data_IF_835358958810
#
_entry.id   IF_835358958810
#
_cell.length_a   1.000
_cell.length_b   1.000
_cell.length_c   1.000
_cell.angle_alpha   90.00
_cell.angle_beta   90.00
_cell.angle_gamma   90.00
#
_symmetry.space_group_name_H-M   'P 1'
#
loop_
_entity.id
_entity.type
_entity.pdbx_description
1 polymer ?
#
# COMPACT_ATOMS: atom_id res chain seq x y z
N UNK A 1 -8.81 -16.94 -18.70
CA UNK A 1 -9.41 -16.97 -17.66
C UNK A 1 -8.78 -15.78 -16.86
N UNK A 2 -9.91 -14.95 -16.21
CA UNK A 2 -9.56 -13.92 -15.37
C UNK A 2 -8.55 -14.83 -14.01
N UNK A 3 -7.62 -13.47 -14.03
CA UNK A 3 -6.57 -14.47 -12.65
C UNK A 3 -7.45 -13.94 -11.59
N UNK A 4 -7.08 -14.30 -10.35
CA UNK A 4 -7.68 -14.46 -8.87
C UNK A 4 -7.02 -12.82 -8.46
N UNK A 5 -8.39 -12.38 -7.70
CA UNK A 5 -8.04 -11.13 -7.11
C UNK A 5 -7.68 -11.27 -5.67
N UNK A 6 -6.79 -11.18 -4.87
CA UNK A 6 -6.76 -11.70 -3.65
C UNK A 6 -6.89 -10.59 -2.29
N UNK A 7 -7.92 -10.93 -1.08
CA UNK A 7 -8.25 -10.24 -0.47
C UNK A 7 -7.40 -9.99 1.10
N UNK A 8 -6.93 -9.34 1.34
CA UNK A 8 -6.30 -10.25 2.85
C UNK A 8 -6.89 -9.41 3.65
N UNK A 9 -7.95 -9.85 4.59
CA UNK A 9 -8.26 -9.19 5.73
C UNK A 9 -8.07 -10.24 7.16
N UNK A 10 -7.94 -8.96 8.04
CA UNK A 10 -8.03 -10.35 9.02
C UNK A 10 -9.12 -10.03 10.39
N UNK A 11 -9.79 -10.44 11.23
CA UNK A 11 -11.04 -10.13 12.07
C UNK A 11 -9.93 -8.67 13.43
N UNK A 12 -9.12 -9.35 13.68
CA UNK A 12 -8.69 -8.43 14.61
C UNK A 12 -8.62 -7.01 14.29
N UNK A 13 -8.76 -6.45 12.81
CA UNK A 13 -8.24 -5.28 12.05
C UNK A 13 -9.86 -3.76 12.00
N UNK A 14 -10.73 -4.68 12.78
CA UNK A 14 -12.11 -4.62 13.26
C UNK A 14 -12.73 -4.99 14.58
N UNK A 15 -11.87 -4.99 15.15
CA UNK A 15 -12.17 -5.36 16.83
C UNK A 15 -11.48 -4.21 17.64
N UNK A 16 -10.48 -3.02 17.00
CA UNK A 16 -9.45 -2.10 18.25
C UNK A 16 -9.50 -1.23 17.15
N UNK A 17 -9.30 0.24 17.98
CA UNK A 17 -9.49 1.46 17.44
C UNK A 17 -7.81 1.51 17.39
N UNK A 18 -7.55 1.85 16.01
CA UNK A 18 -6.10 2.15 15.83
C UNK A 18 -5.85 3.52 15.78
N UNK A 19 -4.27 3.82 16.44
CA UNK A 19 -3.53 5.11 16.01
C UNK A 19 -4.00 5.80 14.94
N UNK A 20 -4.34 7.17 14.72
CA UNK A 20 -4.59 7.69 13.82
C UNK A 20 -5.74 7.40 12.80
N UNK A 21 -6.14 6.44 12.52
CA UNK A 21 -7.22 5.88 11.41
C UNK A 21 -8.11 5.01 12.16
N UNK A 22 -8.46 5.12 13.72
CA UNK A 22 -9.34 4.65 14.17
C UNK A 22 -10.03 3.08 14.27
N UNK A 23 -11.29 3.06 13.87
CA UNK A 23 -11.72 1.97 13.82
C UNK A 23 -12.13 1.79 12.43
N UNK A 24 -11.66 2.08 11.71
CA UNK A 24 -12.03 2.53 9.53
C UNK A 24 -12.99 1.42 9.32
N UNK A 25 -12.38 0.39 9.77
CA UNK A 25 -12.68 -1.29 9.31
C UNK A 25 -13.84 -1.95 10.12
N UNK A 26 -14.47 -1.26 11.22
CA UNK A 26 -15.85 -1.52 12.20
C UNK A 26 -16.98 -2.60 11.34
N UNK A 27 -17.03 -2.34 10.22
CA UNK A 27 -18.09 -2.82 9.15
C UNK A 27 -18.08 -4.03 8.20
N UNK A 28 -16.14 -4.64 8.25
CA UNK A 28 -15.59 -5.48 7.61
C UNK A 28 -15.82 -6.75 7.99
N UNK A 29 -15.88 -7.53 7.05
CA UNK A 29 -15.81 -7.91 6.23
C UNK A 29 -17.10 -7.68 5.59
N UNK A 30 -18.42 -7.76 6.32
CA UNK A 30 -19.40 -7.40 5.91
C UNK A 30 -19.97 -6.37 4.35
N UNK A 31 -19.34 -4.99 4.63
CA UNK A 31 -18.87 -4.47 3.41
C UNK A 31 -18.84 -4.58 2.28
N UNK A 32 -17.70 -6.13 2.36
CA UNK A 32 -18.00 -6.29 0.69
C UNK A 32 -18.24 -8.18 0.72
N UNK A 33 -19.11 -8.48 1.28
CA UNK A 33 -19.79 -9.44 1.25
C UNK A 33 -20.25 -9.63 -0.24
N UNK A 34 -20.78 -8.63 -1.08
CA UNK A 34 -20.90 -8.63 -2.43
C UNK A 34 -19.70 -9.47 -3.43
N UNK A 35 -18.45 -8.54 -2.85
CA UNK A 35 -17.82 -8.98 -4.24
C UNK A 35 -17.09 -9.89 -3.87
N UNK A 36 -16.72 -10.29 -2.60
CA UNK A 36 -16.36 -11.80 -2.45
C UNK A 36 -16.73 -13.09 -2.42
N UNK A 37 -18.24 -12.87 -3.12
CA UNK A 37 -18.97 -14.09 -3.83
C UNK A 37 -18.26 -13.79 -5.24
N UNK A 38 -17.93 -13.26 -6.23
CA UNK A 38 -17.25 -12.91 -7.35
C UNK A 38 -16.30 -14.28 -7.28
N UNK A 39 -16.46 -15.17 -8.61
CA UNK A 39 -15.41 -16.11 -8.78
C UNK A 39 -14.39 -16.31 -8.79
N UNK A 40 -13.77 -15.55 -9.38
CA UNK A 40 -12.19 -14.73 -9.18
C UNK A 40 -11.59 -13.79 -8.21
N UNK A 41 -12.33 -13.89 -7.18
CA UNK A 41 -12.35 -13.37 -6.14
C UNK A 41 -11.85 -14.24 -4.48
N UNK A 42 -10.76 -14.30 -4.42
CA UNK A 42 -10.16 -14.81 -2.69
C UNK A 42 -9.89 -14.03 -1.02
N UNK A 43 -10.91 -14.35 -0.43
CA UNK A 43 -10.40 -13.71 0.86
C UNK A 43 -9.83 -14.52 1.40
N UNK A 44 -8.31 -14.15 1.84
CA UNK A 44 -6.94 -14.78 2.71
C UNK A 44 -6.88 -13.80 3.86
N UNK A 45 -6.48 -14.68 4.98
CA UNK A 45 -6.19 -14.53 6.19
C UNK A 45 -4.96 -13.98 6.23
N UNK A 46 -4.23 -13.06 6.97
CA UNK A 46 -2.86 -12.82 6.60
C UNK A 46 -1.85 -13.51 7.72
N UNK A 47 -0.97 -14.13 7.06
CA UNK A 47 0.16 -14.80 8.43
C UNK A 47 0.75 -13.69 8.56
N UNK A 48 0.64 -13.18 10.36
CA UNK A 48 1.63 -12.27 10.53
C UNK A 48 3.36 -12.50 10.22
N UNK A 49 3.50 -11.47 9.90
CA UNK A 49 5.19 -11.07 9.03
C UNK A 49 6.31 -12.06 10.77
N UNK A 50 6.95 -12.77 10.40
CA UNK A 50 7.90 -13.57 11.42
C UNK A 50 9.13 -12.60 11.60
N UNK A 51 9.43 -12.52 12.74
CA UNK A 51 10.66 -11.90 13.94
C UNK A 51 11.50 -11.53 12.74
N UNK A 52 11.75 -12.66 12.06
CA UNK A 52 12.95 -12.86 11.00
C UNK A 52 13.14 -11.53 10.26
N UNK A 53 11.78 -11.96 9.24
CA UNK A 53 11.54 -10.66 8.40
C UNK A 53 11.60 -9.37 8.77
N UNK A 54 10.80 -9.23 9.71
CA UNK A 54 11.11 -7.89 10.67
C UNK A 54 12.56 -7.32 10.81
N UNK A 55 13.54 -8.26 11.46
CA UNK A 55 14.87 -8.16 11.73
C UNK A 55 15.45 -7.91 10.22
N UNK A 56 14.73 -8.19 9.14
CA UNK A 56 15.28 -7.73 7.88
C UNK A 56 15.17 -6.65 7.43
N UNK A 57 14.27 -5.90 8.25
CA UNK A 57 13.95 -4.56 7.40
C UNK A 57 14.14 -3.71 8.78
N UNK A 58 13.89 -4.08 9.94
CA UNK A 58 14.18 -3.45 11.17
C UNK A 58 15.45 -3.34 12.39
N UNK A 59 16.13 -2.55 12.46
CA UNK A 59 17.37 -2.88 13.30
C UNK A 59 17.31 -3.42 14.86
N UNK A 60 17.82 -3.98 15.21
CA UNK A 60 17.56 -4.94 16.54
C UNK A 60 17.14 -4.21 18.01
N UNK A 61 17.54 -2.87 18.20
CA UNK A 61 17.34 -2.33 18.68
C UNK A 61 15.95 -1.34 18.64
N UNK A 62 15.36 -1.52 17.58
CA UNK A 62 14.20 -1.03 17.56
C UNK A 62 13.32 -2.05 17.16
N UNK A 63 12.99 -3.07 16.90
CA UNK A 63 12.70 -4.23 17.14
C UNK A 63 12.28 -4.49 18.12
N UNK A 64 13.19 -4.76 18.89
CA UNK A 64 12.65 -4.89 20.55
C UNK A 64 11.86 -4.04 21.25
N UNK A 65 11.77 -3.00 20.82
CA UNK A 65 10.85 -1.78 20.96
C UNK A 65 9.28 -1.93 20.29
N UNK A 66 9.36 -2.08 19.30
CA UNK A 66 8.52 -2.44 18.33
C UNK A 66 7.35 -3.56 18.63
N UNK A 67 8.09 -5.01 19.28
CA UNK A 67 7.72 -6.12 20.02
C UNK A 67 6.85 -5.92 21.38
N UNK A 68 6.89 -4.55 22.15
CA UNK A 68 6.66 -4.45 23.33
C UNK A 68 5.74 -3.14 23.03
N UNK A 69 5.39 -3.07 21.97
CA UNK A 69 3.60 -2.39 21.60
C UNK A 69 2.73 -3.19 21.33
N UNK A 70 1.48 -2.00 21.91
CA UNK A 70 0.01 -3.03 22.05
C UNK A 70 -0.84 -3.46 20.58
N UNK A 71 0.25 -2.70 19.53
CA UNK A 71 -0.71 -2.63 18.53
C UNK A 71 0.41 -3.99 17.71
N UNK A 72 1.63 -4.13 18.46
CA UNK A 72 2.23 -5.20 17.30
C UNK A 72 1.78 -6.03 16.54
N UNK A 73 1.01 -6.43 17.20
CA UNK A 73 0.00 -8.05 16.13
C UNK A 73 -0.41 -7.58 14.76
N UNK A 74 -0.84 -6.20 15.06
CA UNK A 74 -1.95 -6.21 13.52
C UNK A 74 -0.90 -5.31 13.01
N UNK A 75 0.40 -5.18 13.45
CA UNK A 75 1.58 -4.51 12.52
C UNK A 75 2.02 -5.47 11.91
N UNK A 76 2.48 -6.71 12.58
CA UNK A 76 2.87 -8.23 11.54
C UNK A 76 1.80 -8.54 10.68
N UNK A 77 0.60 -7.97 11.35
CA UNK A 77 -0.32 -9.26 10.16
C UNK A 77 -0.59 -8.25 8.93
N UNK A 78 -0.52 -7.17 9.16
CA UNK A 78 -0.26 -6.22 7.89
C UNK A 78 0.68 -6.31 7.17
N UNK A 79 2.22 -6.29 7.89
CA UNK A 79 3.09 -6.81 7.30
C UNK A 79 3.46 -7.96 5.88
N UNK A 80 2.98 -9.17 6.88
CA UNK A 80 3.05 -10.61 6.45
C UNK A 80 1.90 -10.80 5.12
N UNK A 81 1.03 -9.75 5.19
CA UNK A 81 -0.11 -10.43 4.57
C UNK A 81 0.33 -9.55 3.14
N UNK A 82 0.98 -8.16 3.67
CA UNK A 82 1.12 -7.49 1.91
C UNK A 82 2.63 -8.27 1.56
N UNK A 83 3.48 -9.03 1.97
CA UNK A 83 4.64 -9.44 1.51
C UNK A 83 4.16 -10.73 1.33
N UNK A 84 3.28 -12.00 1.59
CA UNK A 84 2.60 -12.80 1.08
C UNK A 84 2.30 -12.73 0.02
N UNK A 85 1.33 -11.60 -0.12
CA UNK A 85 0.82 -11.21 -1.48
C UNK A 85 1.42 -10.70 -2.67
N UNK A 86 1.96 -10.36 -2.46
CA UNK A 86 3.26 -9.54 -3.61
C UNK A 86 4.08 -11.02 -4.15
N UNK A 87 4.72 -11.55 -3.17
CA UNK A 87 5.23 -13.29 -3.26
C UNK A 87 4.37 -13.90 -4.03
N UNK A 88 2.97 -13.90 -3.97
CA UNK A 88 2.41 -14.78 -4.52
C UNK A 88 1.52 -14.07 -5.87
N UNK A 89 1.79 -13.11 -6.27
CA UNK A 89 1.54 -11.94 -7.64
C UNK A 89 2.80 -12.34 -8.61
N UNK A 90 4.04 -12.20 -7.88
CA UNK A 90 5.14 -12.23 -8.59
C UNK A 90 5.45 -13.96 -8.83
N UNK A 91 4.98 -15.08 -8.53
CA UNK A 91 4.88 -16.47 -8.47
C UNK A 91 3.60 -16.83 -9.42
N UNK A 92 3.07 -15.55 -10.06
CA UNK A 92 1.59 -16.21 -10.81
C UNK A 92 0.77 -16.97 -10.10
N UNK A 93 0.28 -17.23 -8.75
CA UNK A 93 -0.75 -17.37 -8.32
C UNK A 93 -2.12 -16.54 -7.82
N UNK A 94 -2.01 -15.26 -7.53
CA UNK A 94 -2.76 -13.61 -8.06
C UNK A 94 -2.20 -13.06 -9.23
N UNK A 95 -3.25 -12.57 -9.68
CA UNK A 95 -3.27 -11.41 -10.58
C UNK A 95 -2.86 -10.10 -9.76
N UNK A 96 -3.79 -10.09 -9.09
CA UNK A 96 -3.50 -8.52 -8.19
C UNK A 96 -3.87 -8.83 -6.50
N UNK A 97 -3.80 -7.97 -5.32
CA UNK A 97 -4.09 -7.93 -4.33
C UNK A 97 -4.47 -6.41 -3.62
N UNK A 98 -5.67 -6.52 -2.63
CA UNK A 98 -6.41 -5.63 -1.69
C UNK A 98 -5.75 -6.69 -0.56
N UNK A 99 -4.50 -5.24 -0.07
CA UNK A 99 -4.33 -6.01 1.67
C UNK A 99 -5.08 -4.68 2.38
N UNK A 100 -5.67 -5.17 3.50
CA UNK A 100 -6.30 -4.45 4.58
C UNK A 100 -4.90 -4.24 5.20
N UNK A 101 -4.45 -3.13 5.77
CA UNK A 101 -3.32 -3.04 6.91
C UNK A 101 -4.03 -1.90 8.07
N UNK A 102 -3.32 -2.07 9.37
CA UNK A 102 -2.95 -1.33 10.42
C UNK A 102 -1.99 -1.61 11.23
N UNK A 103 -1.41 -0.14 11.71
CA UNK A 103 -0.10 0.23 12.68
C UNK A 103 1.04 -0.75 12.08
N UNK A 104 0.93 -0.43 9.99
CA UNK A 104 2.01 -0.53 9.74
C UNK A 104 1.98 0.00 8.24
N UNK A 105 2.90 0.67 8.03
CA UNK A 105 3.29 1.11 6.67
C UNK A 105 4.35 2.85 6.13
N UNK A 106 3.91 3.73 5.96
CA UNK A 106 4.91 4.57 5.24
C UNK A 106 5.98 5.17 5.98
N UNK A 107 5.70 5.42 7.93
CA UNK A 107 6.39 5.83 8.33
C UNK A 107 7.21 5.25 9.06
N UNK A 108 7.15 3.97 9.03
CA UNK A 108 8.35 2.94 9.72
C UNK A 108 9.47 2.97 9.05
N UNK A 109 10.36 3.71 9.21
CA UNK A 109 11.83 3.62 8.88
C UNK A 109 12.46 1.96 9.30
N UNK A 110 14.19 1.85 9.33
CA UNK A 110 15.20 1.11 9.83
C UNK A 110 14.80 1.00 11.14
N UNK A 111 15.22 1.84 12.02
CA UNK A 111 15.30 2.69 13.75
C UNK A 111 14.54 3.21 14.21
N UNK A 112 13.18 3.62 13.47
CA UNK A 112 12.69 4.74 13.86
C UNK A 112 10.92 4.52 13.38
N UNK A 113 9.64 4.88 13.79
CA UNK A 113 8.51 4.67 13.50
C UNK A 113 7.79 5.85 14.48
N UNK A 114 6.20 6.47 13.48
CA UNK A 114 5.64 7.29 14.07
C UNK A 114 4.24 7.23 13.18
N UNK A 115 3.56 8.25 13.16
CA UNK A 115 2.50 8.26 12.27
C UNK A 115 1.15 6.97 11.97
N UNK A 116 0.99 6.42 13.41
CA UNK A 116 -0.12 5.18 13.37
C UNK A 116 0.58 4.20 12.64
N UNK A 117 2.36 4.15 12.21
CA UNK A 117 2.79 2.91 11.48
C UNK A 117 4.09 2.69 12.21
N UNK A 118 3.92 1.38 12.18
CA UNK A 118 4.89 0.71 13.18
C UNK A 118 5.70 -0.52 13.17
N UNK A 119 5.56 -0.80 11.31
CA UNK A 119 6.11 -1.52 10.85
C UNK A 119 6.47 -1.32 9.69
N UNK A 120 7.09 -1.35 8.41
CA UNK A 120 7.54 -1.08 7.05
C UNK A 120 6.99 -2.58 6.52
N UNK A 121 6.02 -1.76 5.84
CA UNK A 121 4.86 -2.62 4.73
C UNK A 121 5.71 -2.87 3.55
N UNK A 122 6.49 -2.08 3.28
CA UNK A 122 7.36 -1.60 1.90
C UNK A 122 8.92 -2.63 2.00
N UNK A 123 9.46 -2.52 3.49
CA UNK A 123 10.61 -3.07 3.79
C UNK A 123 10.19 -4.54 3.84
N UNK A 124 9.10 -5.23 4.31
CA UNK A 124 8.86 -6.24 4.26
C UNK A 124 8.43 -6.96 2.91
N UNK A 125 7.89 -6.77 2.07
CA UNK A 125 7.84 -6.73 0.96
C UNK A 125 9.08 -6.86 0.22
N UNK A 126 9.43 -5.86 -0.03
CA UNK A 126 11.15 -5.68 -0.23
C UNK A 126 11.96 -7.11 0.24
N UNK A 127 12.06 -6.61 1.73
CA UNK A 127 12.93 -8.11 2.18
C UNK A 127 12.38 -9.76 1.34
N UNK A 128 11.23 -10.06 1.78
CA UNK A 128 10.54 -11.30 0.95
C UNK A 128 10.92 -11.24 -0.21
N UNK A 129 10.59 -10.73 -1.43
CA UNK A 129 10.93 -10.78 -2.84
C UNK A 129 12.80 -10.73 -3.14
N UNK A 130 13.64 -9.87 -2.35
CA UNK A 130 15.27 -9.74 -1.88
C UNK A 130 15.34 -11.92 -1.89
N UNK A 131 14.82 -11.89 -0.82
CA UNK A 131 15.46 -13.29 -0.19
C UNK A 131 14.98 -14.45 -1.33
N UNK A 132 13.64 -14.39 -2.03
CA UNK A 132 13.29 -15.29 -3.04
C UNK A 132 14.29 -15.14 -4.58
N UNK A 133 13.88 -13.74 -4.85
CA UNK A 133 14.63 -13.77 -6.44
C UNK A 133 16.17 -13.03 -6.54
N UNK A 134 16.59 -12.58 -5.31
CA UNK A 134 17.73 -11.88 -5.18
C UNK A 134 17.79 -10.55 -5.58
N UNK A 135 17.48 -9.84 -5.43
CA UNK A 135 16.98 -8.48 -6.09
C UNK A 135 16.68 -8.43 -7.61
N UNK A 136 16.37 -9.40 -8.34
CA UNK A 136 16.08 -9.60 -9.64
C UNK A 136 14.49 -8.69 -9.87
N UNK A 137 13.97 -8.49 -8.86
CA UNK A 137 12.48 -8.13 -9.00
C UNK A 137 12.38 -6.48 -9.10
N UNK A 138 11.58 -5.74 -9.95
CA UNK A 138 11.46 -4.62 -9.67
C UNK A 138 10.74 -4.20 -9.32
N UNK A 139 10.61 -3.25 -8.55
CA UNK A 139 9.07 -2.46 -7.48
C UNK A 139 8.98 -1.67 -7.68
N UNK A 140 7.68 -1.04 -8.55
CA UNK A 140 7.28 0.73 -8.08
C UNK A 140 6.04 0.57 -7.24
N UNK A 141 7.09 1.73 -6.31
CA UNK A 141 5.35 2.06 -5.27
C UNK A 141 4.99 3.33 -5.59
N UNK A 142 3.91 3.41 -5.67
CA UNK A 142 3.03 4.88 -5.81
C UNK A 142 2.48 5.00 -4.19
N UNK A 143 2.97 6.22 -3.80
CA UNK A 143 2.67 6.28 -2.44
C UNK A 143 1.63 7.40 -2.80
N UNK A 144 0.09 7.44 -2.17
CA UNK A 144 -1.09 8.92 -2.27
C UNK A 144 -1.45 9.20 -1.36
N UNK A 145 -0.83 8.88 -0.23
CA UNK A 145 -1.07 8.89 1.37
C UNK A 145 -0.47 10.47 1.59
N UNK A 146 -1.39 11.01 2.00
CA UNK A 146 -1.13 12.80 2.28
C UNK A 146 -0.11 12.99 2.61
N UNK A 147 0.74 12.37 3.20
CA UNK A 147 1.72 12.73 4.30
C UNK A 147 3.18 11.65 3.79
N UNK A 148 4.25 12.20 3.92
CA UNK A 148 5.48 12.07 3.12
C UNK A 148 5.50 10.79 3.88
N UNK A 149 6.02 9.41 2.80
CA UNK A 149 6.62 8.31 3.41
C UNK A 149 8.02 8.31 3.60
N UNK A 150 8.05 8.92 4.64
CA UNK A 150 9.84 8.91 5.64
C UNK A 150 10.37 7.45 5.71
N UNK A 151 9.92 6.51 5.90
CA UNK A 151 9.27 5.02 6.51
C UNK A 151 10.17 3.99 4.91
N UNK A 152 9.10 4.74 3.44
CA UNK A 152 9.15 4.37 2.33
C UNK A 152 10.47 4.78 1.85
N UNK A 153 10.70 5.70 2.11
CA UNK A 153 11.73 6.24 1.54
C UNK A 153 13.41 5.71 2.31
N UNK A 154 13.15 5.63 3.76
CA UNK A 154 14.42 4.71 4.49
C UNK A 154 14.93 4.00 3.91
N UNK A 155 13.72 2.76 4.06
CA UNK A 155 13.62 1.14 3.78
C UNK A 155 14.35 1.16 2.53
N UNK A 156 13.72 2.09 1.39
CA UNK A 156 14.00 1.62 0.09
C UNK A 156 15.39 2.31 -0.50
N UNK A 157 16.06 3.60 -0.32
CA UNK A 157 16.89 3.72 -0.18
C UNK A 157 18.43 2.81 -0.36
N UNK A 158 18.38 3.41 -1.39
CA UNK A 158 20.24 2.63 -2.03
C UNK A 158 19.67 1.47 -3.46
N UNK A 159 18.55 1.08 -2.54
CA UNK A 159 17.39 0.32 -3.86
C UNK A 159 16.80 0.67 -4.67
N UNK A 160 18.03 0.07 -6.21
CA UNK A 160 17.86 0.66 -7.49
C UNK A 160 16.46 0.30 -8.20
N UNK A 161 16.12 -1.03 -8.25
CA UNK A 161 15.67 -2.06 -8.58
C UNK A 161 13.91 -1.52 -7.64
N UNK A 162 14.14 -0.26 -7.34
CA UNK A 162 12.81 0.21 -6.77
C UNK A 162 12.33 1.29 -7.06
N UNK A 163 11.91 1.57 -7.82
CA UNK A 163 11.07 2.89 -7.83
C UNK A 163 9.98 3.47 -6.83
N UNK A 164 10.27 4.65 -6.03
CA UNK A 164 9.34 5.08 -5.16
C UNK A 164 8.82 6.33 -5.28
N UNK A 165 7.78 6.74 -5.51
CA UNK A 165 6.99 7.72 -5.86
C UNK A 165 5.70 8.64 -4.92
N UNK A 166 6.80 9.21 -4.04
CA UNK A 166 5.54 10.03 -3.03
C UNK A 166 4.90 11.06 -3.28
N UNK A 167 2.95 11.11 -3.16
CA UNK A 167 2.92 12.42 -3.39
C UNK A 167 2.29 13.11 -1.99
N UNK A 168 3.23 14.31 -1.87
CA UNK A 168 3.37 14.52 -0.38
C UNK A 168 3.18 15.67 -0.39
N UNK A 169 3.53 16.94 0.79
CA UNK A 169 4.25 17.80 0.66
C UNK A 169 5.61 18.65 -0.03
N UNK A 170 6.28 18.15 -0.92
CA UNK A 170 7.97 17.90 -1.41
C UNK A 170 7.95 17.74 -2.70
N UNK A 171 8.85 18.82 -3.45
CA UNK A 171 8.94 18.41 -4.13
C UNK A 171 10.86 17.95 -4.39
N UNK A 172 11.00 16.29 -4.50
CA UNK A 172 12.65 16.05 -4.46
C UNK A 172 12.39 15.06 -4.99
N UNK A 173 13.68 14.46 -5.74
CA UNK A 173 14.50 13.80 -6.49
C UNK A 173 15.60 13.35 -6.02
N UNK A 174 15.88 12.07 -5.37
CA UNK A 174 16.65 11.35 -4.93
C UNK A 174 17.50 10.17 -5.50
N UNK A 175 18.34 9.63 -5.09
CA UNK A 175 18.89 8.24 -4.89
C UNK A 175 19.24 7.74 -6.67
N UNK A 176 19.72 8.73 -7.88
CA UNK A 176 19.53 8.12 -8.70
C UNK A 176 18.33 8.08 -9.83
N UNK A 177 18.12 9.02 -9.23
CA UNK A 177 16.38 8.72 -9.86
C UNK A 177 15.62 8.36 -10.03
N UNK A 178 15.30 7.33 -8.83
CA UNK A 178 14.57 6.31 -8.52
C UNK A 178 13.34 6.48 -7.20
N UNK A 179 13.92 7.90 -6.72
CA UNK A 179 13.17 8.30 -5.12
C UNK A 179 12.43 9.91 -5.59
N UNK A 180 11.04 9.63 -5.45
CA UNK A 180 10.69 11.17 -5.96
C UNK A 180 9.44 11.38 -4.95
N UNK A 181 9.77 12.46 -4.54
CA UNK A 181 8.58 13.49 -3.85
C UNK A 181 7.83 14.41 -4.88
N UNK A 182 6.47 14.34 -4.84
CA UNK A 182 5.60 15.08 -6.01
C UNK A 182 4.86 16.00 -5.38
N UNK A 183 5.27 17.32 -5.02
CA UNK A 183 3.89 17.97 -4.40
C UNK A 183 2.62 18.07 -4.81
N UNK A 184 1.88 17.37 -3.81
CA UNK A 184 0.27 17.01 -4.56
C UNK A 184 -0.20 18.51 -4.23
N UNK A 185 -0.04 19.34 -3.50
CA UNK A 185 -0.38 20.61 -3.10
C UNK A 185 -1.63 20.58 -1.85
N UNK A 186 -1.56 21.53 -1.23
CA UNK A 186 -2.09 21.80 0.00
C UNK A 186 -3.91 21.51 -0.14
N UNK A 187 -4.45 21.68 -1.81
CA UNK A 187 -6.02 21.94 -1.90
C UNK A 187 -5.48 21.60 -3.89
N UNK A 188 -6.13 20.30 -4.05
CA UNK A 188 -6.32 20.21 -5.60
C UNK A 188 -7.48 19.46 -5.54
N UNK A 189 -8.13 19.77 -7.42
CA UNK A 189 -8.64 18.82 -7.68
C UNK A 189 -8.74 17.42 -8.41
N UNK A 190 -9.78 16.33 -8.41
CA UNK A 190 -9.24 14.77 -8.71
C UNK A 190 -9.35 15.16 -10.04
N UNK A 191 -9.17 15.82 -11.13
CA UNK A 191 -8.46 16.23 -12.52
C UNK A 191 -6.78 16.40 -12.08
N UNK A 192 -6.40 17.40 -11.62
CA UNK A 192 -5.30 17.57 -11.85
C UNK A 192 -4.18 16.52 -10.67
N UNK A 193 -4.90 16.04 -9.54
CA UNK A 193 -3.97 15.15 -8.66
C UNK A 193 -3.68 13.93 -10.12
N UNK A 194 -4.93 13.55 -10.33
CA UNK A 194 -5.01 12.22 -11.50
C UNK A 194 -3.69 12.42 -12.88
N UNK A 195 -4.18 13.85 -13.55
CA UNK A 195 -2.77 14.13 -14.28
C UNK A 195 -1.25 13.94 -13.40
N UNK A 196 -1.59 14.56 -12.20
CA UNK A 196 0.25 14.55 -11.79
C UNK A 196 0.36 13.10 -11.61
N UNK A 197 -0.51 11.32 -11.02
CA UNK A 197 -0.17 10.85 -11.57
C UNK A 197 -0.16 9.75 -12.44
N UNK A 198 -0.97 10.26 -13.65
CA UNK A 198 -0.09 9.86 -14.99
C UNK A 198 1.19 10.44 -15.32
N UNK A 199 1.64 12.03 -14.89
CA UNK A 199 3.04 12.32 -15.43
C UNK A 199 3.73 12.22 -14.76
N UNK A 200 3.76 11.85 -13.34
CA UNK A 200 5.24 11.80 -12.20
C UNK A 200 4.93 10.24 -12.11
N UNK A 201 4.25 9.33 -12.10
CA UNK A 201 4.44 8.01 -11.87
C UNK A 201 3.94 7.09 -12.96
N UNK A 202 2.72 7.05 -13.92
CA UNK A 202 2.73 6.00 -15.11
C UNK A 202 3.51 6.15 -15.79
N UNK A 203 3.94 7.48 -16.55
CA UNK A 203 5.27 7.81 -17.34
C UNK A 203 6.19 7.08 -17.02
N UNK A 204 6.62 7.11 -15.64
CA UNK A 204 8.12 6.61 -15.05
C UNK A 204 7.76 5.28 -15.23
N UNK A 205 6.73 4.43 -14.56
CA UNK A 205 6.58 3.09 -14.46
C UNK A 205 6.67 2.43 -15.95
N UNK A 206 6.39 3.25 -17.15
CA UNK A 206 6.75 2.70 -18.27
C UNK A 206 8.34 2.85 -18.90
N UNK A 207 8.94 3.64 -18.33
CA UNK A 207 10.23 2.94 -19.15
C UNK A 207 11.13 2.87 -17.49
N UNK A 208 10.71 2.25 -16.51
CA UNK A 208 11.75 1.52 -15.31
C UNK A 208 10.95 0.13 -15.69
N UNK A 209 9.83 -0.29 -16.01
CA UNK A 209 9.33 -1.54 -16.23
C UNK A 209 9.35 -2.36 -15.17
N UNK A 210 8.66 -2.43 -14.18
CA UNK A 210 8.39 -2.61 -12.76
C UNK A 210 8.28 -4.13 -13.04
N UNK A 211 8.51 -5.39 -12.19
CA UNK A 211 7.98 -6.56 -12.08
C UNK A 211 6.21 -6.35 -11.29
N UNK A 212 6.06 -5.86 -10.21
CA UNK A 212 4.83 -5.33 -10.07
C UNK A 212 4.56 -4.01 -9.04
N UNK A 213 3.51 -3.55 -9.06
CA UNK A 213 3.32 -2.07 -8.33
C UNK A 213 2.51 -2.20 -7.44
N UNK A 214 3.07 -1.80 -6.37
CA UNK A 214 2.76 -1.82 -4.68
C UNK A 214 2.01 0.21 -4.93
N UNK A 215 1.05 -0.16 -4.35
CA UNK A 215 -0.11 1.02 -4.03
C UNK A 215 -0.09 1.40 -2.88
N UNK A 216 0.39 2.34 -1.77
CA UNK A 216 0.03 3.08 -0.46
C UNK A 216 -1.19 3.56 -0.62
N UNK A 217 -2.54 3.60 -0.83
CA UNK A 217 -3.31 3.77 -0.75
C UNK A 217 -4.44 4.52 0.20
N UNK A 218 -3.46 5.65 0.72
CA UNK A 218 -4.17 6.17 2.07
C UNK A 218 -5.63 7.37 1.36
N UNK A 219 -6.84 7.17 2.28
CA UNK A 219 -7.61 8.02 1.67
C UNK A 219 -8.22 9.06 2.83
N UNK A 220 -6.77 9.46 3.21
CA UNK A 220 -6.84 10.77 3.98
C UNK A 220 -6.64 12.03 3.37
N UNK A 221 -6.61 11.98 2.31
CA UNK A 221 -6.75 13.18 0.85
C UNK A 221 -8.20 13.05 0.54
N UNK A 222 -8.79 12.70 1.40
CA UNK A 222 -10.46 12.75 0.92
C UNK A 222 -11.28 13.96 1.77
N UNK A 223 -11.72 14.94 0.79
CA UNK A 223 -12.61 15.29 1.98
C UNK A 223 -13.12 15.23 3.13
N UNK A 224 -12.76 16.12 4.24
CA UNK A 224 -13.27 15.99 5.33
C UNK A 224 -12.84 14.97 6.59
N UNK A 225 -11.50 14.13 5.99
CA UNK A 225 -10.39 13.56 6.34
C UNK A 225 -9.23 14.45 7.21
N UNK A 226 -8.05 13.81 7.66
CA UNK A 226 -7.23 14.64 8.54
C UNK A 226 -6.15 15.19 7.75
N UNK A 227 -5.79 13.95 6.50
CA UNK A 227 -4.90 14.95 5.27
C UNK A 227 -5.74 15.48 4.45
N UNK A 228 -6.82 16.08 4.27
CA UNK A 228 -7.32 16.24 3.33
C UNK A 228 -6.73 17.33 2.41
N UNK A 229 -6.93 16.72 1.19
CA UNK A 229 -6.56 17.50 0.17
C UNK A 229 -7.75 17.99 -0.81
N UNK A 230 -8.80 17.94 -0.46
CA UNK A 230 -10.06 18.12 -1.34
C UNK A 230 -10.47 17.07 -2.14
N UNK A 231 -9.95 15.56 -2.36
CA UNK A 231 -10.44 14.76 -2.95
C UNK A 231 -11.73 14.38 -2.85
N UNK A 232 -12.48 14.31 -3.88
CA UNK A 232 -14.06 13.32 -3.75
C UNK A 232 -13.50 11.56 -3.29
N UNK A 233 -14.31 11.06 -2.76
CA UNK A 233 -14.62 9.73 -3.06
C UNK A 233 -14.82 8.69 -4.61
N UNK A 234 -14.96 9.27 -5.60
CA UNK A 234 -14.63 8.88 -6.71
C UNK A 234 -13.93 9.20 -7.16
N UNK A 235 -12.74 9.70 -7.01
CA UNK A 235 -11.19 10.15 -7.34
C UNK A 235 -10.70 8.49 -7.24
N UNK A 236 -10.87 8.16 -5.74
CA UNK A 236 -9.46 6.70 -5.48
C UNK A 236 -10.11 5.60 -6.36
N UNK A 237 -11.11 5.82 -7.41
CA UNK A 237 -12.08 4.81 -8.31
C UNK A 237 -11.50 5.20 -9.31
N UNK A 238 -11.51 6.16 -9.54
CA UNK A 238 -10.74 6.66 -10.68
C UNK A 238 -8.96 6.43 -11.00
N UNK A 239 -8.39 7.22 -9.68
CA UNK A 239 -7.27 6.38 -9.58
C UNK A 239 -7.04 4.58 -9.37
N UNK A 240 -7.04 4.43 -9.41
CA UNK A 240 -7.28 3.01 -8.82
C UNK A 240 -7.44 2.34 -11.00
N UNK A 241 -8.96 2.69 -11.18
CA UNK A 241 -8.83 2.15 -13.14
C UNK A 241 -7.56 2.58 -13.84
N UNK A 242 -7.18 4.00 -13.42
CA UNK A 242 -6.06 4.43 -14.26
C UNK A 242 -4.65 4.18 -13.92
N UNK A 243 -4.57 3.38 -12.52
CA UNK A 243 -3.20 2.63 -12.47
C UNK A 243 -3.42 1.20 -12.99
N UNK A 244 -4.27 0.79 -12.68
CA UNK A 244 -4.99 -0.70 -12.82
C UNK A 244 -4.85 -0.98 -14.45
N UNK A 245 -4.93 -0.32 -15.45
CA UNK A 245 -4.92 -0.22 -16.80
C UNK A 245 -3.32 0.07 -16.88
N UNK A 246 -2.91 0.79 -16.90
CA UNK A 246 -1.44 0.52 -16.65
C UNK A 246 -0.44 -0.19 -16.64
N UNK A 247 -0.82 -0.63 -15.20
CA UNK A 247 -0.37 -2.03 -14.72
C UNK A 247 -0.69 -4.08 -15.35
N UNK A 248 -1.49 -3.33 -15.82
CA UNK A 248 -2.19 -4.46 -17.09
C UNK A 248 -1.25 -4.40 -18.63
N UNK A 249 -0.70 -3.36 -18.86
CA UNK A 249 -0.01 -3.73 -19.98
C UNK A 249 1.74 -3.56 -19.70
N UNK A 250 1.97 -2.87 -18.14
CA UNK A 250 3.15 -3.17 -18.34
C UNK A 250 3.91 -3.80 -17.44
N UNK A 251 2.94 -4.60 -16.62
CA UNK A 251 3.22 -5.32 -15.17
C UNK A 251 2.81 -6.92 -15.58
N UNK A 252 1.71 -7.08 -16.23
CA UNK A 252 0.86 -8.21 -16.66
C UNK A 252 -0.10 -8.33 -15.32
N UNK A 253 -0.65 -6.97 -14.86
CA UNK A 253 -1.45 -6.56 -14.28
C UNK A 253 -1.16 -6.95 -12.79
N UNK A 254 -0.33 -7.21 -12.24
CA UNK A 254 0.47 -7.38 -11.08
C UNK A 254 0.32 -6.29 -10.37
N UNK A 255 -0.69 -6.00 -9.45
CA UNK A 255 -0.79 -4.92 -8.77
C UNK A 255 -1.13 -5.38 -7.31
N UNK A 256 -0.82 -4.90 -6.36
CA UNK A 256 -1.06 -4.83 -5.13
C UNK A 256 -1.25 -3.48 -4.49
N UNK A 257 -2.23 -3.14 -3.66
CA UNK A 257 -3.06 -2.00 -3.04
C UNK A 257 -2.94 -2.42 -1.55
N UNK A 258 -2.01 -1.77 -0.51
CA UNK A 258 -2.67 -1.68 0.84
C UNK A 258 -3.49 -0.48 0.95
N UNK A 259 -4.60 -0.72 2.07
CA UNK A 259 -5.16 0.32 2.74
C UNK A 259 -3.80 0.76 3.62
N UNK A 260 -3.81 2.50 3.55
CA UNK A 260 -3.13 3.03 4.23
C UNK A 260 -3.93 3.96 5.25
N UNK A 261 -3.28 5.52 5.03
CA UNK A 261 -3.98 6.41 5.83
C UNK A 261 -5.59 6.80 5.28
N UNK A 262 -6.07 7.59 6.61
CA UNK A 262 -8.11 7.91 6.47
C UNK A 262 -8.35 6.94 7.22
N UNK A 263 -9.47 8.03 7.79
CA UNK A 263 -9.87 7.64 9.45
C UNK A 263 -11.37 7.68 9.27
N UNK A 264 -11.75 7.99 7.71
CA UNK A 264 -13.71 8.35 7.82
C UNK A 264 -14.26 6.91 7.45
N UNK A 265 -15.00 6.50 7.79
CA UNK A 265 -15.36 5.71 8.08
C UNK A 265 -16.27 5.09 6.36
N UNK A 266 -16.87 6.64 6.16
CA UNK A 266 -18.09 6.39 4.76
C UNK A 266 -17.39 6.41 3.63
N UNK A 267 -16.26 7.15 3.63
CA UNK A 267 -15.27 6.51 2.81
C UNK A 267 -14.77 5.35 2.27
N UNK A 268 -14.16 5.26 3.53
CA UNK A 268 -13.11 3.66 3.03
C UNK A 268 -14.50 2.36 3.19
N UNK A 269 -16.15 2.85 3.56
CA UNK A 269 -16.87 2.11 2.82
C UNK A 269 -17.63 1.82 1.99
N UNK A 270 -16.99 3.32 1.18
CA UNK A 270 -17.50 3.37 -0.15
C UNK A 270 -16.42 2.89 -1.54
N UNK A 271 -15.37 3.17 -0.82
CA UNK A 271 -14.09 2.66 -1.92
C UNK A 271 -13.70 1.02 -1.91
N UNK A 272 -13.45 0.73 -0.64
CA UNK A 272 -12.77 -0.50 -0.60
C UNK A 272 -13.52 -1.77 -1.06
N UNK A 273 -14.70 -2.27 -1.33
CA UNK A 273 -15.51 -2.87 -1.78
C UNK A 273 -15.58 -3.01 -3.63
N UNK A 274 -15.47 -1.19 -4.19
CA UNK A 274 -15.57 -1.15 -5.86
C UNK A 274 -13.72 -1.29 -6.32
N UNK A 275 -13.02 -1.04 -5.54
CA UNK A 275 -11.37 -1.43 -6.11
C UNK A 275 -11.91 -3.27 -5.72
N UNK A 276 -12.24 -3.61 -4.90
CA UNK A 276 -12.10 -4.86 -5.12
C UNK A 276 -12.98 -5.51 -6.56
N UNK A 277 -13.86 -5.06 -6.99
CA UNK A 277 -14.69 -4.85 -8.73
C UNK A 277 -13.65 -5.03 -9.45
N UNK A 278 -12.85 -3.38 -9.40
CA UNK A 278 -12.09 -3.05 -10.38
C UNK A 278 -11.05 -3.85 -10.85
N UNK A 279 -10.56 -4.45 -9.48
CA UNK A 279 -9.73 -5.41 -9.72
C UNK A 279 -9.68 -6.90 -10.13
N UNK A 280 -10.68 -7.11 -9.99
CA UNK A 280 -11.88 -8.48 -10.31
C UNK A 280 -12.19 -8.39 -11.53
N UNK A 281 -12.39 -7.12 -12.87
CA UNK A 281 -12.15 -6.62 -13.60
C UNK A 281 -11.06 -7.92 -15.00
#
# INVERSE_FOLDING_TARGET
MKGITAVYFHELFNKKIWDIINNKFQNFPKMMEVELKLENVRLIEPIPASEELLLKVHTQAYFNTLQRRWDYEGARLTVGGCADAALRIIKGEFKNALCFGVAAGHHAEKDYAWGGTYASVSGGILATLEEEYSNKVKIAILDTDSHHGNGTRNVTFGHHNVLHVCFCSSNRIEDGETKFCVDSGYSTTDEEYLQKVETYFIKKIERFKPNIVIHLLGHDTARGDYGSRGLSKEFFLELVRMVKKSVDDICDGRYLINTHGGSNLAICEYIHPRIIRILAE
#
